data_IF_144147522056
#
_entry.id   IF_144147522056
#
_cell.length_a   1.000
_cell.length_b   1.000
_cell.length_c   1.000
_cell.angle_alpha   90.00
_cell.angle_beta   90.00
_cell.angle_gamma   90.00
#
_symmetry.space_group_name_H-M   'P 1'
#
loop_
_entity.id
_entity.type
_entity.pdbx_description
1 polymer ?
#
# COMPACT_ATOMS: atom_id res chain seq x y z
N UNK A 1 -0.23 -18.36 5.85
CA UNK A 1 -0.51 -17.66 4.65
C UNK A 1 1.28 -17.76 3.78
N UNK A 2 2.03 -17.19 3.83
CA UNK A 2 3.63 -17.23 3.37
C UNK A 2 3.90 -18.79 2.90
N UNK A 3 4.10 -19.71 3.99
CA UNK A 3 4.47 -20.94 4.26
C UNK A 3 3.67 -21.52 3.13
N UNK A 4 2.47 -21.72 2.91
CA UNK A 4 1.64 -22.49 1.76
C UNK A 4 2.60 -21.73 0.40
N UNK A 5 2.31 -20.32 0.21
CA UNK A 5 3.23 -20.10 -1.20
C UNK A 5 4.71 -20.74 -1.60
N UNK A 6 5.35 -20.42 -0.59
CA UNK A 6 6.93 -21.13 0.22
C UNK A 6 6.72 -22.37 -0.67
N UNK A 7 5.92 -23.22 -0.15
CA UNK A 7 5.81 -24.51 -0.95
C UNK A 7 5.24 -24.59 -2.07
N UNK A 8 4.08 -24.00 -2.53
CA UNK A 8 3.28 -23.91 -4.20
C UNK A 8 4.19 -23.18 -5.00
N UNK A 9 5.67 -22.42 -4.63
CA UNK A 9 6.50 -21.91 -5.90
C UNK A 9 7.76 -22.55 -5.32
N UNK A 10 7.84 -23.85 -4.55
CA UNK A 10 9.38 -24.68 -4.39
C UNK A 10 10.22 -23.72 -3.34
N UNK A 11 9.78 -22.55 -2.95
CA UNK A 11 11.17 -21.89 -2.54
C UNK A 11 11.05 -22.04 -1.13
N UNK A 12 12.51 -21.76 -0.22
CA UNK A 12 12.90 -22.02 1.14
C UNK A 12 12.49 -20.74 2.10
N UNK A 13 11.85 -21.01 3.10
CA UNK A 13 11.18 -20.48 4.06
C UNK A 13 12.11 -20.48 4.82
N UNK A 14 12.37 -18.74 5.73
CA UNK A 14 13.13 -19.15 6.93
C UNK A 14 12.32 -17.90 8.00
N UNK A 15 12.70 -18.18 9.22
CA UNK A 15 11.86 -17.41 10.09
C UNK A 15 13.08 -16.77 10.84
N UNK A 16 12.64 -15.06 11.11
CA UNK A 16 13.74 -14.50 11.74
C UNK A 16 12.89 -14.04 13.00
N UNK A 17 13.69 -14.60 14.56
CA UNK A 17 12.89 -13.99 15.83
C UNK A 17 12.86 -12.23 15.90
N UNK A 18 12.26 -12.31 16.74
CA UNK A 18 12.48 -10.72 16.71
C UNK A 18 13.87 -10.10 17.36
N UNK A 19 14.38 -10.97 18.27
CA UNK A 19 15.79 -10.64 18.70
C UNK A 19 16.98 -11.44 17.86
N UNK A 20 16.68 -11.34 16.75
CA UNK A 20 17.47 -12.17 15.65
C UNK A 20 18.05 -11.30 14.89
N UNK A 21 19.04 -11.43 14.40
CA UNK A 21 20.40 -10.73 13.77
C UNK A 21 19.90 -11.12 12.08
N UNK A 22 18.97 -10.08 11.53
CA UNK A 22 18.72 -10.09 10.04
C UNK A 22 20.29 -9.80 9.12
N UNK A 23 21.41 -8.90 9.52
CA UNK A 23 22.54 -9.45 8.75
C UNK A 23 23.24 -10.45 9.11
N UNK A 24 23.08 -11.37 10.19
CA UNK A 24 23.91 -12.67 9.96
C UNK A 24 23.07 -13.72 9.43
N UNK A 25 21.82 -14.05 8.73
CA UNK A 25 20.74 -14.12 8.17
C UNK A 25 21.21 -13.92 6.60
N UNK A 26 21.00 -12.86 6.27
CA UNK A 26 21.35 -12.32 4.77
C UNK A 26 22.78 -13.04 4.23
N UNK A 27 24.11 -13.07 4.89
CA UNK A 27 25.09 -13.24 4.95
C UNK A 27 25.11 -15.11 4.36
N UNK A 28 24.10 -15.93 5.25
CA UNK A 28 24.04 -17.11 4.85
C UNK A 28 23.06 -17.13 3.95
N UNK A 29 22.76 -16.49 3.00
CA UNK A 29 21.81 -16.28 1.74
C UNK A 29 22.33 -15.67 0.89
N UNK A 30 23.73 -15.41 1.17
CA UNK A 30 24.16 -14.78 0.52
C UNK A 30 24.93 -15.42 -1.33
N UNK A 31 24.23 -16.73 -1.66
CA UNK A 31 24.45 -17.40 -2.77
C UNK A 31 22.85 -17.20 -3.53
N UNK A 32 21.84 -16.74 -2.92
CA UNK A 32 20.87 -16.41 -3.63
C UNK A 32 20.54 -15.36 -4.24
N UNK A 33 19.93 -15.25 -5.58
CA UNK A 33 19.38 -13.59 -6.13
C UNK A 33 18.82 -12.98 -6.14
N UNK A 34 18.08 -13.43 -5.27
CA UNK A 34 16.88 -12.58 -4.86
C UNK A 34 16.24 -13.45 -3.13
N UNK A 35 15.85 -12.05 -2.05
CA UNK A 35 14.99 -12.39 -1.05
C UNK A 35 14.08 -11.71 -0.83
N UNK A 36 13.07 -12.11 -0.41
CA UNK A 36 11.75 -11.28 -0.20
C UNK A 36 11.74 -11.91 1.47
N UNK A 37 11.38 -10.54 1.95
CA UNK A 37 11.49 -10.38 3.91
C UNK A 37 9.85 -9.98 3.71
N UNK A 38 9.30 -10.43 4.68
CA UNK A 38 8.02 -10.43 5.17
C UNK A 38 8.23 -9.96 5.92
N UNK A 39 7.74 -8.54 7.13
CA UNK A 39 7.51 -8.31 8.10
C UNK A 39 6.36 -8.49 8.54
N UNK A 40 5.99 -8.17 10.20
CA UNK A 40 5.23 -8.32 10.97
C UNK A 40 4.99 -7.20 10.86
N UNK A 41 3.20 -6.55 10.23
CA UNK A 41 2.08 -5.78 10.22
C UNK A 41 2.33 -5.02 11.79
N UNK A 42 3.29 -4.51 12.88
CA UNK A 42 2.90 -4.12 13.97
C UNK A 42 2.32 -2.84 13.69
N UNK A 43 1.32 -2.74 14.83
CA UNK A 43 1.01 -0.98 15.68
C UNK A 43 2.00 -0.55 16.70
N UNK A 44 1.73 0.80 16.10
CA UNK A 44 2.74 1.84 16.54
C UNK A 44 3.17 1.43 18.02
N UNK A 45 2.23 0.96 19.11
CA UNK A 45 2.41 0.82 20.46
C UNK A 45 2.93 -0.54 20.19
N UNK A 46 3.12 -1.29 19.88
CA UNK A 46 3.33 -2.69 19.82
C UNK A 46 5.18 -2.14 20.53
N UNK A 47 5.71 -3.78 21.47
CA UNK A 47 6.65 -2.89 22.05
C UNK A 47 8.01 -3.44 21.04
N UNK A 48 7.77 -4.12 20.13
CA UNK A 48 8.34 -4.55 18.42
C UNK A 48 8.72 -3.67 18.03
N UNK A 49 7.75 -2.66 17.76
CA UNK A 49 7.82 -1.81 16.67
C UNK A 49 9.11 -1.24 16.25
N UNK A 50 9.75 -0.77 17.12
CA UNK A 50 11.07 0.11 17.34
C UNK A 50 12.24 -0.90 16.88
N UNK A 51 12.35 -2.13 18.00
CA UNK A 51 12.93 -3.01 17.24
C UNK A 51 13.12 -3.44 15.87
N UNK A 52 11.77 -3.44 15.33
CA UNK A 52 11.53 -4.22 13.79
C UNK A 52 12.31 -2.89 12.96
N UNK A 53 11.92 -1.76 13.14
CA UNK A 53 12.67 -0.27 12.48
C UNK A 53 13.88 -0.33 12.46
N UNK A 54 14.58 -0.33 13.60
CA UNK A 54 16.31 -0.70 14.05
C UNK A 54 16.52 -1.59 13.05
N UNK A 55 16.05 -3.10 13.09
CA UNK A 55 16.54 -4.31 12.52
C UNK A 55 16.72 -3.54 10.89
N UNK A 56 15.49 -3.27 10.33
CA UNK A 56 15.76 -2.89 9.32
C UNK A 56 16.52 -1.64 8.96
N UNK A 57 16.77 -0.71 9.34
CA UNK A 57 17.80 0.14 9.64
C UNK A 57 19.12 -0.25 9.69
N UNK A 58 19.53 -1.30 10.17
CA UNK A 58 20.25 -1.76 10.61
C UNK A 58 20.81 -3.01 9.39
N UNK A 59 20.17 -3.17 8.74
CA UNK A 59 20.58 -3.99 7.67
C UNK A 59 21.08 -2.69 6.33
N UNK A 60 20.75 -1.25 6.86
CA UNK A 60 21.31 -1.07 5.58
C UNK A 60 21.30 -1.05 3.94
N UNK A 61 22.23 -1.15 3.00
CA UNK A 61 21.72 -0.93 1.73
C UNK A 61 21.72 -2.45 1.46
N UNK A 62 22.04 -3.60 2.33
CA UNK A 62 21.84 -4.58 1.79
C UNK A 62 20.17 -4.94 1.73
N UNK A 63 19.17 -4.18 1.96
CA UNK A 63 17.81 -4.47 2.27
C UNK A 63 17.57 -3.14 1.39
N UNK A 64 16.28 -3.51 0.59
CA UNK A 64 15.76 -2.59 0.55
C UNK A 64 14.43 -2.86 0.61
N UNK A 65 13.55 -1.13 1.39
CA UNK A 65 12.43 -1.45 2.23
C UNK A 65 11.11 -0.58 1.79
N UNK A 66 10.43 -1.35 1.30
CA UNK A 66 9.33 -0.99 0.77
C UNK A 66 8.06 -0.51 1.75
N UNK A 67 7.57 0.15 1.82
CA UNK A 67 6.41 0.44 2.77
C UNK A 67 5.11 0.67 1.52
N UNK A 68 4.32 -0.57 2.11
CA UNK A 68 3.04 -0.72 1.73
C UNK A 68 2.05 -0.01 2.22
N UNK A 69 1.10 0.94 1.57
CA UNK A 69 0.23 1.64 1.45
C UNK A 69 -1.38 1.65 1.30
N UNK A 70 -2.18 1.19 1.77
CA UNK A 70 -3.48 0.99 1.56
C UNK A 70 -3.99 2.30 0.92
N UNK A 71 -4.53 2.31 -0.42
CA UNK A 71 -5.08 3.76 -0.82
C UNK A 71 -6.46 4.00 -0.54
N UNK A 72 -7.19 3.07 0.11
CA UNK A 72 -8.27 2.90 0.93
C UNK A 72 -8.38 4.20 2.35
N UNK A 73 -6.60 4.25 2.68
CA UNK A 73 -7.00 5.45 3.84
C UNK A 73 -7.02 6.29 3.27
N UNK A 74 -7.25 7.46 4.44
CA UNK A 74 -7.02 8.80 4.07
C UNK A 74 -6.04 9.55 4.14
N UNK A 75 -5.50 10.61 3.10
CA UNK A 75 -4.44 10.92 2.80
C UNK A 75 -3.21 11.55 4.11
N UNK A 76 -4.11 11.89 5.38
CA UNK A 76 -3.08 12.29 6.26
C UNK A 76 -2.98 10.97 7.21
N UNK A 77 -3.57 9.69 7.19
CA UNK A 77 -3.05 8.24 8.00
C UNK A 77 -2.19 8.03 7.16
N UNK A 78 -2.41 7.50 5.66
CA UNK A 78 -0.90 7.34 4.78
C UNK A 78 0.46 8.47 5.32
N UNK A 79 0.09 9.75 5.79
CA UNK A 79 1.56 10.54 5.64
C UNK A 79 1.82 10.49 7.19
N UNK A 80 0.92 10.23 8.30
CA UNK A 80 1.62 9.69 9.71
C UNK A 80 2.45 8.25 9.79
N UNK A 81 1.31 7.26 8.55
CA UNK A 81 2.09 5.86 8.43
C UNK A 81 4.15 6.38 8.04
N UNK A 82 3.87 6.83 6.86
CA UNK A 82 4.85 6.96 6.28
C UNK A 82 6.24 7.63 7.42
N UNK A 83 5.65 9.10 8.17
CA UNK A 83 6.47 8.91 9.34
C UNK A 83 6.78 8.25 10.16
N UNK A 84 5.70 7.56 10.76
CA UNK A 84 6.27 6.28 11.88
C UNK A 84 7.35 5.49 11.15
N UNK A 85 7.33 4.93 9.96
CA UNK A 85 8.04 4.06 9.61
C UNK A 85 9.55 4.37 8.66
N UNK A 86 9.80 6.02 8.51
CA UNK A 86 10.92 6.81 8.22
C UNK A 86 11.99 5.98 8.69
N UNK A 87 12.08 5.80 10.03
CA UNK A 87 13.37 5.20 10.64
C UNK A 87 14.22 4.05 10.51
N UNK A 88 13.09 3.14 9.36
CA UNK A 88 13.80 1.81 8.93
C UNK A 88 14.32 2.38 7.80
N UNK A 89 14.49 3.63 6.95
CA UNK A 89 14.99 3.17 5.86
C UNK A 89 14.15 2.88 4.73
N UNK A 90 13.28 3.76 4.72
CA UNK A 90 12.25 3.37 3.15
C UNK A 90 12.83 3.81 2.29
N UNK A 91 13.03 2.87 1.28
CA UNK A 91 13.49 3.47 -0.14
C UNK A 91 12.41 3.90 -1.48
N UNK A 92 10.98 3.58 -0.92
CA UNK A 92 9.55 3.59 -1.80
C UNK A 92 8.71 2.84 -1.20
N UNK A 93 7.78 2.77 -1.70
CA UNK A 93 6.39 2.53 -1.66
C UNK A 93 5.29 1.34 -2.19
N UNK A 94 4.58 0.90 -1.71
CA UNK A 94 3.60 0.45 -2.97
C UNK A 94 2.11 0.41 -2.09
N UNK A 95 1.61 0.77 -3.48
CA UNK A 95 0.46 1.20 -3.43
C UNK A 95 -0.67 -0.34 -3.57
N UNK A 96 -1.17 -0.06 -2.42
CA UNK A 96 -2.54 -1.39 -2.22
C UNK A 96 -3.89 -0.91 -2.30
N UNK A 97 -4.95 -1.98 -2.41
CA UNK A 97 -6.07 -1.80 -2.41
C UNK A 97 -6.66 -0.82 -3.68
N UNK A 98 -5.85 -0.61 -4.92
CA UNK A 98 -6.37 0.71 -5.91
C UNK A 98 -8.04 0.04 -5.90
N UNK A 99 -8.92 -1.26 -6.70
CA UNK A 99 -9.98 -1.56 -6.15
C UNK A 99 -10.56 -1.18 -5.46
N UNK A 100 -10.55 -0.90 -4.48
CA UNK A 100 -11.25 -0.63 -3.49
C UNK A 100 -11.73 0.96 -3.09
N UNK A 101 -10.72 1.18 -3.66
CA UNK A 101 -10.71 3.03 -3.35
C UNK A 101 -11.79 3.41 -4.70
N UNK A 102 -12.45 5.02 -4.07
CA UNK A 102 -13.62 5.89 -4.46
C UNK A 102 -13.01 7.19 -5.15
N UNK A 103 -11.81 6.86 -4.95
CA UNK A 103 -10.43 8.25 -5.56
C UNK A 103 -9.58 7.90 -4.93
N UNK A 104 -8.30 8.66 -6.45
CA UNK A 104 -6.96 8.44 -6.56
C UNK A 104 -6.31 9.67 -5.34
N UNK A 105 -6.95 10.23 -4.78
CA UNK A 105 -6.67 11.80 -4.36
C UNK A 105 -5.64 11.35 -3.11
N UNK A 106 -5.75 10.24 -2.21
CA UNK A 106 -5.38 10.05 -1.35
C UNK A 106 -3.75 9.51 -1.57
N UNK A 107 -3.32 8.46 -2.93
CA UNK A 107 -2.57 8.50 -4.03
C UNK A 107 -2.08 9.81 -4.38
N UNK A 108 -2.09 10.62 -4.83
CA UNK A 108 -1.65 12.07 -6.00
C UNK A 108 -0.96 12.87 -3.89
N UNK A 109 -1.94 12.91 -3.09
CA UNK A 109 -1.60 13.24 -2.22
C UNK A 109 -0.69 13.07 -1.62
N UNK A 110 -0.11 11.70 -1.18
CA UNK A 110 1.16 11.01 -0.62
C UNK A 110 2.20 11.04 -1.44
N UNK A 111 1.57 10.65 -3.05
CA UNK A 111 3.34 10.82 -3.63
C UNK A 111 3.50 12.17 -3.63
N UNK A 112 3.13 13.27 -4.01
CA UNK A 112 3.51 14.85 -4.04
C UNK A 112 4.09 15.15 -2.69
N UNK A 113 3.67 14.68 -1.41
CA UNK A 113 3.90 15.10 -0.45
C UNK A 113 5.89 14.01 0.27
N UNK A 114 5.59 12.55 -0.20
CA UNK A 114 6.62 12.19 0.60
C UNK A 114 7.09 12.38 -0.55
N UNK A 115 7.05 12.55 -1.91
CA UNK A 115 8.40 11.87 -3.05
C UNK A 115 8.80 10.80 -2.87
N UNK A 116 8.58 9.40 -2.60
CA UNK A 116 8.75 7.94 -2.38
C UNK A 116 8.58 7.45 -3.96
N UNK A 117 9.75 6.68 -4.30
CA UNK A 117 9.07 5.92 -5.57
C UNK A 117 8.27 5.11 -5.28
N UNK A 118 7.05 5.18 -6.21
CA UNK A 118 6.11 3.94 -6.33
C UNK A 118 6.64 2.82 -6.68
N UNK A 119 6.70 1.81 -6.33
CA UNK A 119 7.34 0.67 -6.85
C UNK A 119 6.44 -0.22 -7.94
N UNK A 120 5.87 -0.54 -7.11
CA UNK A 120 4.28 -0.99 -7.53
C UNK A 120 2.80 -0.42 -6.75
N UNK A 121 1.75 -1.26 -7.68
CA UNK A 121 0.62 -1.58 -7.33
C UNK A 121 -0.69 -2.38 -7.55
N UNK A 122 -1.14 -2.82 -6.27
CA UNK A 122 -2.17 -3.84 -6.33
C UNK A 122 -3.64 -3.11 -6.86
N UNK A 123 -4.48 -4.07 -7.24
CA UNK A 123 -5.94 -3.87 -7.52
C UNK A 123 -6.99 -5.01 -7.41
N UNK A 124 -6.26 -6.32 -6.59
CA UNK A 124 -7.27 -7.21 -6.52
C UNK A 124 -6.73 -8.26 -5.39
N UNK A 125 -6.91 -9.43 -5.25
CA UNK A 125 -6.20 -10.64 -4.27
C UNK A 125 -5.66 -11.58 -5.31
N UNK A 126 -5.26 -11.73 -6.76
CA UNK A 126 -4.80 -12.53 -7.18
C UNK A 126 -3.30 -12.57 -7.64
N UNK A 127 -2.95 -13.58 -7.17
CA UNK A 127 -0.95 -13.53 -7.76
C UNK A 127 -0.83 -14.32 -9.11
N UNK A 128 -0.07 -13.81 -9.72
CA UNK A 128 0.40 -12.68 -9.77
C UNK A 128 -0.49 -11.25 -10.93
N UNK A 129 -1.45 -11.88 -11.02
CA UNK A 129 -2.19 -11.14 -12.09
C UNK A 129 -2.55 -9.64 -11.34
N UNK A 130 -3.11 -9.35 -10.41
CA UNK A 130 -3.54 -8.00 -9.94
C UNK A 130 -2.24 -7.24 -9.29
N UNK A 131 -0.84 -7.56 -10.02
CA UNK A 131 0.56 -6.77 -9.52
C UNK A 131 0.81 -6.25 -10.33
N UNK A 132 0.91 -4.60 -10.54
CA UNK A 132 1.18 -3.88 -11.24
C UNK A 132 2.35 -3.05 -11.25
N UNK A 133 3.48 -2.67 -12.32
CA UNK A 133 4.27 -1.65 -12.11
C UNK A 133 3.74 -0.51 -12.51
N UNK A 134 3.43 0.88 -11.44
CA UNK A 134 3.15 1.89 -12.01
C UNK A 134 3.36 2.41 -13.24
N UNK A 135 2.61 3.50 -13.71
CA UNK A 135 2.41 4.07 -15.01
C UNK A 135 1.67 5.80 -14.69
N UNK A 136 2.94 6.54 -13.78
CA UNK A 136 2.61 7.91 -13.94
C UNK A 136 1.21 8.25 -14.93
N UNK A 137 1.70 8.56 -16.03
CA UNK A 137 0.32 8.95 -17.29
C UNK A 137 -1.31 8.36 -16.89
N UNK A 138 -0.81 6.90 -16.96
CA UNK A 138 -1.94 6.03 -16.74
C UNK A 138 -2.65 6.37 -15.27
N UNK A 139 -1.76 6.48 -14.27
CA UNK A 139 -2.53 6.48 -12.94
C UNK A 139 -2.93 8.22 -13.19
N UNK A 140 -2.39 9.43 -13.24
CA UNK A 140 -3.11 10.88 -13.17
C UNK A 140 -4.27 10.46 -14.36
N UNK A 141 -4.29 9.96 -15.27
CA UNK A 141 -5.71 9.68 -15.92
C UNK A 141 -6.59 8.83 -15.25
N UNK A 142 -6.33 7.64 -14.55
CA UNK A 142 -7.21 6.67 -13.80
C UNK A 142 -7.95 8.02 -12.82
N UNK A 143 -7.03 8.93 -12.33
CA UNK A 143 -7.92 9.95 -10.85
C UNK A 143 -8.18 10.96 -11.71
N UNK A 144 -8.40 11.01 -12.84
CA UNK A 144 -9.27 12.31 -13.18
C UNK A 144 -10.32 11.82 -13.41
N UNK A 145 -10.41 10.14 -14.58
CA UNK A 145 -11.42 9.38 -14.76
C UNK A 145 -12.67 9.39 -13.41
N UNK A 146 -12.10 9.19 -12.13
CA UNK A 146 -12.40 8.46 -10.95
C UNK A 146 -13.25 9.90 -10.32
N UNK A 147 -12.26 11.18 -10.58
CA UNK A 147 -13.08 12.69 -9.88
C UNK A 147 -14.07 13.00 -11.21
N UNK A 148 -14.35 12.83 -12.20
CA UNK A 148 -15.70 12.81 -13.20
C UNK A 148 -16.21 11.99 -12.76
N UNK A 149 -16.29 11.22 -12.72
CA UNK A 149 -17.41 10.06 -12.33
C UNK A 149 -18.23 9.92 -10.89
N UNK A 150 -17.18 10.51 -9.86
CA UNK A 150 -17.63 11.06 -8.53
C UNK A 150 -19.15 12.04 -8.69
N UNK A 151 -18.18 13.15 -9.63
CA UNK A 151 -19.01 14.38 -9.73
C UNK A 151 -20.34 13.73 -10.45
N UNK A 152 -20.61 13.28 -11.16
CA UNK A 152 -21.61 13.07 -12.25
C UNK A 152 -22.84 12.27 -11.02
N UNK A 153 -21.98 10.93 -10.26
CA UNK A 153 -22.36 10.42 -9.40
C UNK A 153 -23.21 11.04 -8.54
N UNK A 154 -23.05 12.28 -8.00
CA UNK A 154 -23.46 13.35 -6.80
C UNK A 154 -24.42 13.77 -7.90
N UNK A 155 -24.35 14.67 -8.98
CA UNK A 155 -25.24 15.12 -9.86
C UNK A 155 -26.51 13.99 -10.17
N UNK A 156 -26.10 13.14 -9.85
CA UNK A 156 -27.71 12.35 -10.55
C UNK A 156 -28.19 12.16 -9.58
N UNK A 157 -28.05 11.74 -8.31
CA UNK A 157 -28.42 11.66 -6.67
C UNK A 157 -29.29 12.65 -6.70
N UNK A 158 -28.84 13.96 -7.01
CA UNK A 158 -29.71 14.79 -6.02
C UNK A 158 -30.82 15.56 -7.52
N UNK A 159 -30.66 15.21 -8.43
CA UNK A 159 -31.86 14.96 -9.50
C UNK A 159 -32.82 14.04 -9.16
N UNK A 160 -32.33 12.67 -9.00
CA UNK A 160 -33.41 11.96 -8.49
C UNK A 160 -34.17 12.40 -7.44
N UNK A 161 -33.26 12.89 -6.17
CA UNK A 161 -34.09 13.43 -5.00
C UNK A 161 -35.21 14.41 -5.37
N UNK A 162 -34.58 15.78 -5.76
CA UNK A 162 -35.23 16.47 -6.88
C UNK A 162 -36.93 15.99 -7.26
N UNK A 163 -36.18 15.51 -8.27
CA UNK A 163 -37.75 14.78 -8.95
C UNK A 163 -38.77 13.99 -8.18
N UNK A 164 -38.12 13.37 -6.93
CA UNK A 164 -39.23 13.08 -5.68
C UNK A 164 -39.63 13.53 -5.10
N UNK A 165 -38.82 14.88 -4.36
CA UNK A 165 -39.51 15.64 -3.43
C UNK A 165 -40.64 16.30 -4.71
N UNK A 166 -40.50 16.79 -6.00
CA UNK A 166 -42.16 17.65 -6.54
C UNK A 166 -42.73 16.65 -6.92
N UNK A 167 -42.73 15.34 -6.80
CA UNK A 167 -43.92 14.11 -7.24
C UNK A 167 -44.43 14.83 -5.91
N UNK A 168 -44.47 14.38 -4.59
CA UNK A 168 -44.71 14.36 -3.15
C UNK A 168 -45.17 15.71 -3.13
N UNK A 169 -44.78 17.23 -3.53
CA UNK A 169 -45.76 18.36 -3.47
C UNK A 169 -46.94 18.54 -4.05
N UNK A 170 -46.66 17.75 -5.22
CA UNK A 170 -47.95 18.18 -6.41
C UNK A 170 -49.36 17.04 -6.48
N UNK A 171 -49.20 16.22 -5.81
CA UNK A 171 -49.58 14.47 -5.57
C UNK A 171 -51.14 14.82 -4.94
N UNK A 172 -51.69 15.81 -4.40
CA UNK A 172 -52.39 16.06 -3.39
C UNK A 172 -53.88 16.67 -4.12
#
# INVERSE_FOLDING_TARGET
QLKAFARIMEIPLMVLEPNGDLSAMLEKLSDKKFILIDTAGLAIQDPHFSVQLSMLKGAGNKVRTLLALPLTSQARCLQENFEHFKPAGIDGCIFTKLDECFSLGQAMSIASVTRLPIHMVTDGPHIPDDIHFPNAEKMVRLAEQMARMAQARWQTSEVSSAMKNNFMQHGA
#
